data_IF_337171265124
#
_entry.id   IF_337171265124
#
_cell.length_a   1.000
_cell.length_b   1.000
_cell.length_c   1.000
_cell.angle_alpha   90.00
_cell.angle_beta   90.00
_cell.angle_gamma   90.00
#
_symmetry.space_group_name_H-M   'P 1'
#
loop_
_entity.id
_entity.type
_entity.pdbx_description
1 polymer ?
#
# COMPACT_ATOMS: atom_id res chain seq x y z
N UNK A 1 -0.08 13.44 16.91
CA UNK A 1 0.63 11.95 16.02
C UNK A 1 -0.29 11.36 15.42
N UNK A 2 0.13 11.24 13.88
CA UNK A 2 -0.67 11.06 12.63
C UNK A 2 -1.06 9.53 13.26
N UNK A 3 -2.07 8.78 13.09
CA UNK A 3 -2.46 7.51 13.12
C UNK A 3 -2.09 6.81 12.52
N UNK A 4 -1.21 5.73 11.97
CA UNK A 4 -0.78 5.20 10.94
C UNK A 4 -1.98 4.20 10.74
N UNK A 5 -2.34 4.04 9.39
CA UNK A 5 -3.29 3.40 9.43
C UNK A 5 -2.76 1.81 9.32
N UNK A 6 -3.14 0.65 9.71
CA UNK A 6 -2.61 -0.90 9.18
C UNK A 6 -4.06 -1.39 8.36
N UNK A 7 -3.09 -1.91 7.11
CA UNK A 7 -4.27 -2.19 6.29
C UNK A 7 -4.31 -4.13 5.80
N UNK A 8 -4.80 -4.89 6.03
CA UNK A 8 -4.82 -5.88 5.61
C UNK A 8 -5.53 -6.03 3.93
N UNK A 9 -4.55 -6.64 2.95
CA UNK A 9 -5.13 -7.18 2.07
C UNK A 9 -4.11 -7.74 1.03
N UNK A 10 -5.14 -7.91 -0.35
CA UNK A 10 -3.95 -9.21 -1.17
C UNK A 10 -3.14 -8.35 -2.14
N UNK A 11 -1.85 -8.38 -1.94
CA UNK A 11 -0.26 -8.06 -3.00
C UNK A 11 -1.10 -7.92 -4.72
N UNK A 12 -1.19 -6.87 -5.37
CA UNK A 12 -1.12 -6.95 -6.51
C UNK A 12 -0.08 -6.34 -7.24
N UNK A 13 -0.19 -6.35 -8.91
CA UNK A 13 0.93 -5.71 -9.92
C UNK A 13 0.49 -4.53 -9.64
N UNK A 14 1.88 -3.35 -9.70
CA UNK A 14 1.64 -1.77 -10.21
C UNK A 14 1.73 -1.61 -8.54
N UNK A 15 1.79 -1.87 -7.49
CA UNK A 15 1.82 -1.30 -5.98
C UNK A 15 0.43 -1.52 -5.11
N UNK A 16 -0.49 -2.37 -5.92
CA UNK A 16 -1.77 -2.32 -5.26
C UNK A 16 -2.08 -2.90 -3.99
N UNK A 17 -2.95 -2.78 -3.53
CA UNK A 17 -3.16 -3.60 -2.28
C UNK A 17 -4.89 -3.85 -2.57
N UNK A 18 -5.63 -5.09 -2.85
CA UNK A 18 -6.53 -5.28 -2.80
C UNK A 18 -7.01 -5.74 -1.50
N UNK A 19 -8.28 -4.81 -0.77
CA UNK A 19 -9.29 -4.88 0.45
C UNK A 19 -10.47 -5.59 0.16
N UNK A 20 -10.92 -5.87 0.75
CA UNK A 20 -12.63 -5.89 0.87
C UNK A 20 -13.43 -4.46 0.16
N UNK A 21 -12.89 -4.02 0.71
CA UNK A 21 -13.73 -2.78 0.39
C UNK A 21 -13.12 -1.93 -1.13
N UNK A 22 -12.05 -2.57 -1.44
CA UNK A 22 -11.68 -1.87 -2.70
C UNK A 22 -10.38 -2.56 -3.28
N UNK A 23 -9.29 -1.50 -4.44
CA UNK A 23 -7.85 -1.60 -4.14
C UNK A 23 -7.48 -0.28 -4.22
N UNK A 24 -6.42 -0.04 -3.40
CA UNK A 24 -5.52 0.67 -2.70
C UNK A 24 -4.08 0.78 -3.28
N UNK A 25 -4.23 1.93 -4.10
CA UNK A 25 -2.71 2.07 -4.15
C UNK A 25 -1.55 2.60 -3.00
N UNK A 26 -0.73 1.70 -2.59
CA UNK A 26 0.74 1.85 -2.25
C UNK A 26 1.82 2.75 -2.45
N UNK A 27 1.96 3.62 -1.74
CA UNK A 27 2.90 4.49 -2.22
C UNK A 27 4.47 4.88 -1.23
N UNK A 28 5.55 4.89 -1.82
CA UNK A 28 6.75 4.81 -0.88
C UNK A 28 6.62 6.48 -0.51
N UNK A 29 5.78 6.93 -1.01
CA UNK A 29 6.44 8.90 -0.49
C UNK A 29 4.87 9.38 0.56
N UNK A 30 5.70 10.21 1.08
CA UNK A 30 4.54 11.06 2.26
C UNK A 30 3.72 12.16 1.15
N UNK A 31 1.98 12.08 2.32
CA UNK A 31 1.09 12.79 1.23
C UNK A 31 1.66 13.80 0.70
N UNK A 32 2.45 14.56 1.29
CA UNK A 32 3.19 16.22 1.18
C UNK A 32 4.05 16.27 0.08
N UNK A 33 4.37 14.97 -0.17
CA UNK A 33 6.07 15.03 -1.51
C UNK A 33 5.15 14.69 -2.96
N UNK A 34 3.60 14.27 -2.58
CA UNK A 34 3.26 13.59 -3.98
C UNK A 34 2.56 14.68 -4.78
N UNK A 35 3.12 14.55 -5.94
CA UNK A 35 2.65 15.19 -7.26
C UNK A 35 1.59 14.36 -8.13
N UNK A 36 1.99 13.16 -8.06
CA UNK A 36 1.44 12.15 -8.67
C UNK A 36 1.59 10.74 -8.19
N UNK A 37 0.55 10.28 -7.64
CA UNK A 37 0.81 9.14 -6.36
C UNK A 37 1.17 7.66 -7.22
N UNK A 38 0.79 7.59 -8.75
CA UNK A 38 1.39 6.21 -9.26
C UNK A 38 2.49 6.28 -9.85
N UNK A 39 3.47 7.94 -10.00
CA UNK A 39 5.09 7.40 -10.37
C UNK A 39 6.11 7.14 -9.06
N UNK A 40 4.98 7.06 -7.91
CA UNK A 40 5.94 6.48 -6.53
C UNK A 40 5.23 5.47 -5.77
N UNK A 41 4.63 4.72 -6.84
CA UNK A 41 4.13 3.14 -6.37
C UNK A 41 5.16 2.25 -5.76
N UNK A 42 4.31 1.83 -4.51
CA UNK A 42 5.32 0.69 -3.45
C UNK A 42 5.81 -0.21 -5.14
N UNK A 43 7.23 -0.63 -4.81
CA UNK A 43 7.45 -2.04 -5.84
C UNK A 43 7.25 -3.26 -5.14
N UNK A 44 6.09 -3.61 -5.20
CA UNK A 44 6.04 -5.34 -4.73
C UNK A 44 6.70 -6.52 -5.53
N UNK A 45 7.88 -7.26 -4.92
CA UNK A 45 7.81 -8.78 -5.55
C UNK A 45 7.04 -9.22 -6.50
N UNK A 46 7.37 -9.48 -7.45
CA UNK A 46 6.57 -10.22 -8.50
C UNK A 46 6.26 -11.93 -8.02
N UNK A 47 7.10 -12.32 -6.89
CA UNK A 47 6.83 -13.80 -5.96
C UNK A 47 5.70 -13.29 -4.83
N UNK A 48 5.30 -11.93 -4.65
CA UNK A 48 4.55 -11.85 -3.24
C UNK A 48 3.44 -11.40 -3.60
N UNK A 49 2.88 -11.69 -5.52
CA UNK A 49 1.90 -10.89 -5.24
C UNK A 49 0.82 -12.18 -5.57
N UNK A 50 -0.59 -11.97 -5.37
CA UNK A 50 -0.97 -12.69 -4.92
C UNK A 50 -1.32 -13.44 -3.63
N UNK A 51 -0.61 -13.23 -2.55
CA UNK A 51 -0.49 -13.39 -1.09
C UNK A 51 -0.93 -11.75 -0.26
N UNK A 52 -1.67 -12.42 0.68
CA UNK A 52 -1.94 -11.61 1.62
C UNK A 52 -1.25 -10.75 2.75
N UNK A 53 -0.55 -9.21 2.94
CA UNK A 53 -0.15 -8.67 3.28
C UNK A 53 -0.56 -7.72 4.32
N UNK A 54 0.02 -7.43 5.43
CA UNK A 54 -0.47 -6.14 6.07
C UNK A 54 0.21 -4.69 5.86
N UNK A 55 0.00 -3.95 5.77
CA UNK A 55 1.16 -2.77 5.10
C UNK A 55 0.50 -1.90 6.25
N UNK A 56 1.20 -0.77 6.45
CA UNK A 56 1.26 0.11 7.64
C UNK A 56 1.36 1.49 6.69
N UNK A 57 0.45 2.81 6.86
CA UNK A 57 0.61 4.06 6.18
C UNK A 57 -0.41 4.58 6.50
N UNK A 58 -0.32 6.11 5.78
CA UNK A 58 -1.39 7.03 6.04
C UNK A 58 -2.59 7.04 5.00
N UNK A 59 -3.38 6.48 5.04
CA UNK A 59 -4.55 6.14 4.03
C UNK A 59 -5.46 7.39 4.13
N UNK A 60 -5.50 7.97 2.48
CA UNK A 60 -6.13 8.88 1.97
C UNK A 60 -6.76 8.88 0.70
N UNK A 61 -8.10 8.23 1.03
CA UNK A 61 -8.67 7.86 0.04
C UNK A 61 -8.56 6.30 -0.16
N UNK A 62 -8.80 6.13 -2.15
CA UNK A 62 -7.87 4.78 -2.23
C UNK A 62 -6.17 4.92 -2.73
N UNK A 63 -5.76 5.59 -1.35
CA UNK A 63 -4.01 5.56 -1.95
C UNK A 63 -3.66 5.72 -0.41
N UNK A 64 -2.95 4.52 0.06
CA UNK A 64 -2.30 4.73 0.99
C UNK A 64 -0.04 5.35 1.10
N UNK A 65 -0.40 6.28 1.66
CA UNK A 65 0.83 7.17 1.68
C UNK A 65 1.79 6.22 2.57
N UNK A 66 3.45 6.61 2.20
CA UNK A 66 4.23 6.06 2.96
C UNK A 66 4.37 4.93 3.39
N UNK A 67 3.54 4.26 2.88
CA UNK A 67 3.23 2.47 2.80
C UNK A 67 4.17 1.72 2.83
N UNK A 68 4.23 0.73 4.10
CA UNK A 68 5.42 -0.20 4.44
C UNK A 68 4.86 -1.23 5.03
N UNK A 69 5.45 -2.52 3.90
CA UNK A 69 4.24 -3.85 4.20
C UNK A 69 5.41 -4.43 5.58
N UNK A 70 4.54 -4.42 6.44
CA UNK A 70 4.98 -5.22 7.94
C UNK A 70 5.08 -6.42 7.80
N UNK A 71 4.28 -7.68 7.42
CA UNK A 71 4.20 -8.50 7.20
C UNK A 71 3.24 -9.51 5.93
N UNK A 72 4.38 -10.41 5.44
CA UNK A 72 2.83 -11.14 4.15
C UNK A 72 2.79 -12.35 4.97
N UNK A 73 1.71 -13.04 4.67
CA UNK A 73 1.14 -14.45 4.93
C UNK A 73 1.53 -15.52 3.74
N UNK A 74 1.98 -16.66 4.13
CA UNK A 74 2.48 -17.53 3.59
C UNK A 74 2.15 -17.85 2.77
#
# INVERSE_FOLDING_TARGET
MQEKNFIIGTLKAGGYLKTEFGEILLTKIPMQAAQSPESAALEIDEKDIGKVAIVEGDLAGDVLYSAQIIEIAP
#
